data_IF_861356460284
#
_entry.id   IF_861356460284
#
_cell.length_a   1.000
_cell.length_b   1.000
_cell.length_c   1.000
_cell.angle_alpha   90.00
_cell.angle_beta   90.00
_cell.angle_gamma   90.00
#
_symmetry.space_group_name_H-M   'P 1'
#
loop_
_entity.id
_entity.type
_entity.pdbx_description
1 polymer ?
#
# COMPACT_ATOMS: atom_id res chain seq x y z
N UNK A 1 14.69 -7.50 23.69
CA UNK A 1 14.12 -8.56 22.26
C UNK A 1 12.61 -8.18 21.86
N UNK A 2 12.83 -7.65 20.61
CA UNK A 2 11.54 -7.44 20.14
C UNK A 2 10.64 -8.44 19.78
N UNK A 3 9.26 -8.02 20.32
CA UNK A 3 8.30 -9.50 20.33
C UNK A 3 8.28 -9.83 18.33
N UNK A 4 8.02 -11.03 18.44
CA UNK A 4 7.78 -11.47 17.00
C UNK A 4 6.22 -10.75 16.86
N UNK A 5 6.39 -10.68 14.69
CA UNK A 5 5.00 -10.43 14.21
C UNK A 5 5.21 -11.14 13.22
N UNK A 6 3.61 -11.34 13.20
CA UNK A 6 3.17 -12.09 12.05
C UNK A 6 2.86 -11.48 10.87
N UNK A 7 3.09 -12.66 9.90
CA UNK A 7 2.02 -12.00 8.32
C UNK A 7 0.90 -12.86 7.84
N UNK A 8 0.19 -12.60 7.24
CA UNK A 8 -1.13 -12.59 6.46
C UNK A 8 -0.81 -12.83 5.39
N UNK A 9 -0.68 -14.13 4.63
CA UNK A 9 -0.86 -13.99 2.95
C UNK A 9 -2.33 -14.85 3.13
N UNK A 10 -2.73 -13.22 1.75
CA UNK A 10 -3.84 -13.58 1.19
C UNK A 10 -4.11 -13.89 -0.28
N UNK A 11 -4.41 -14.90 -0.82
CA UNK A 11 -3.90 -15.07 -2.16
C UNK A 11 -5.16 -14.73 -3.00
N UNK A 12 -5.31 -14.22 -4.23
CA UNK A 12 -6.48 -13.48 -4.82
C UNK A 12 -6.40 -14.61 -6.27
N UNK A 13 -7.35 -13.87 -7.25
CA UNK A 13 -7.57 -14.73 -8.37
C UNK A 13 -7.28 -13.39 -9.35
N UNK A 14 -6.82 -12.54 -8.92
CA UNK A 14 -6.17 -11.47 -9.75
C UNK A 14 -5.18 -11.37 -10.82
N UNK A 15 -5.00 -11.33 -11.99
CA UNK A 15 -4.08 -11.89 -12.42
C UNK A 15 -3.52 -10.46 -12.97
N UNK A 16 -3.84 -8.97 -12.39
CA UNK A 16 -3.47 -8.21 -12.68
C UNK A 16 -3.13 -7.15 -11.34
N UNK A 17 -1.46 -6.63 -11.57
CA UNK A 17 -0.67 -5.85 -10.55
C UNK A 17 -1.61 -4.68 -9.99
N UNK A 18 -2.89 -4.00 -11.19
CA UNK A 18 -3.38 -2.86 -11.14
C UNK A 18 -4.44 -3.28 -10.24
N UNK A 19 -5.50 -4.44 -10.32
CA UNK A 19 -6.68 -4.76 -9.85
C UNK A 19 -6.15 -5.15 -9.02
N UNK A 20 -5.32 -5.51 -8.38
CA UNK A 20 -4.42 -6.43 -6.82
C UNK A 20 -4.22 -5.16 -6.15
N UNK A 21 -3.73 -4.01 -6.63
CA UNK A 21 -3.11 -2.96 -6.07
C UNK A 21 -4.69 -2.10 -5.84
N UNK A 22 -5.56 -2.44 -6.34
CA UNK A 22 -7.11 -1.70 -6.24
C UNK A 22 -7.33 -1.96 -4.97
N UNK A 23 -7.45 -3.89 -5.09
CA UNK A 23 -7.94 -4.27 -4.00
C UNK A 23 -7.41 -4.31 -2.64
N UNK A 24 -5.98 -3.66 -2.44
CA UNK A 24 -5.49 -3.44 -1.32
C UNK A 24 -5.62 -1.95 -0.79
N UNK A 25 -5.86 -1.22 -1.74
CA UNK A 25 -6.53 0.22 -1.40
C UNK A 25 -7.78 -0.02 -0.73
N UNK A 26 -8.84 -0.56 -1.70
CA UNK A 26 -10.03 -1.10 -0.61
C UNK A 26 -9.96 -1.62 0.71
N UNK A 27 -9.15 -2.74 0.55
CA UNK A 27 -8.52 -3.10 2.12
C UNK A 27 -8.37 -2.26 3.40
N UNK A 28 -7.50 -1.48 2.93
CA UNK A 28 -6.80 -0.46 3.58
C UNK A 28 -8.12 0.91 4.01
N UNK A 29 -9.10 0.96 3.15
CA UNK A 29 -9.84 1.90 3.31
C UNK A 29 -11.18 1.66 4.15
N UNK A 30 -11.26 0.18 4.17
CA UNK A 30 -12.61 -0.58 4.77
C UNK A 30 -11.78 -1.11 6.41
N UNK A 31 -10.84 -1.62 6.17
CA UNK A 31 -9.91 -1.77 7.50
C UNK A 31 -9.46 -0.84 8.44
N UNK A 32 -9.12 0.39 8.31
CA UNK A 32 -8.51 1.63 8.44
C UNK A 32 -8.83 1.51 9.84
N UNK A 33 -10.11 1.13 10.30
CA UNK A 33 -10.06 1.22 11.97
C UNK A 33 -9.48 -0.25 12.60
N UNK A 34 -8.62 -1.29 11.89
CA UNK A 34 -8.01 -2.00 12.39
C UNK A 34 -6.79 -1.98 12.84
N UNK A 35 -6.50 -1.26 14.03
CA UNK A 35 -5.03 -0.93 14.61
C UNK A 35 -4.08 -1.97 14.63
N UNK A 36 -4.06 -3.44 14.22
CA UNK A 36 -3.16 -4.47 14.05
C UNK A 36 -2.61 -4.33 12.96
N UNK A 37 -3.21 -4.16 11.20
CA UNK A 37 -2.45 -3.95 10.61
C UNK A 37 -1.61 -2.40 9.72
N UNK A 38 -0.89 -2.61 10.10
CA UNK A 38 -0.12 -1.85 8.85
C UNK A 38 -0.11 -1.83 7.52
N UNK A 39 -1.20 -1.36 6.66
CA UNK A 39 -1.27 -1.15 5.91
C UNK A 39 -0.09 -0.52 4.88
N UNK A 40 0.81 0.39 5.50
CA UNK A 40 1.76 1.05 4.71
C UNK A 40 3.08 0.04 4.48
N UNK A 41 2.76 -0.97 5.47
CA UNK A 41 3.94 -2.65 4.68
C UNK A 41 3.30 -3.41 4.05
N UNK A 42 2.31 -3.00 3.35
CA UNK A 42 1.96 -3.86 2.29
C UNK A 42 2.82 -4.17 1.26
N UNK A 43 2.31 -5.48 0.36
CA UNK A 43 3.70 -5.67 -0.65
C UNK A 43 2.72 -6.72 -1.16
N UNK A 44 2.81 -6.95 -2.87
CA UNK A 44 2.46 -7.83 -4.01
C UNK A 44 3.55 -8.68 -3.81
N UNK A 45 2.92 -9.59 -4.72
CA UNK A 45 3.58 -10.65 -4.94
C UNK A 45 3.06 -11.41 -5.77
N UNK A 46 3.53 -11.89 -7.62
CA UNK A 46 2.95 -13.20 -7.91
C UNK A 46 2.91 -14.43 -7.33
N UNK A 47 2.16 -15.04 -7.42
CA UNK A 47 2.01 -16.33 -6.99
C UNK A 47 3.11 -17.47 -6.67
N UNK A 48 3.45 -17.49 -8.32
CA UNK A 48 4.72 -18.34 -8.07
C UNK A 48 6.27 -18.13 -8.01
N UNK A 49 6.38 -16.34 -7.08
CA UNK A 49 7.24 -15.84 -6.84
C UNK A 49 7.02 -14.85 -5.65
N UNK A 50 6.34 -15.81 -4.59
CA UNK A 50 6.20 -14.70 -3.28
C UNK A 50 7.58 -14.39 -2.67
N UNK A 51 8.51 -14.61 -2.86
CA UNK A 51 10.04 -13.66 -2.57
C UNK A 51 9.96 -12.59 -3.16
N UNK A 52 9.49 -12.03 -4.09
CA UNK A 52 9.53 -11.28 -5.52
C UNK A 52 8.35 -10.46 -4.49
N UNK A 53 8.82 -8.97 -3.54
CA UNK A 53 7.59 -8.19 -2.81
C UNK A 53 7.89 -7.09 -3.67
N UNK A 54 6.56 -6.40 -4.77
CA UNK A 54 6.61 -5.03 -5.15
C UNK A 54 5.92 -4.38 -3.68
N UNK A 55 6.16 -3.13 -3.66
CA UNK A 55 5.27 -2.72 -2.96
C UNK A 55 4.30 -2.04 -3.46
N UNK A 56 3.11 -1.22 -2.45
CA UNK A 56 2.24 -0.71 -3.34
C UNK A 56 2.03 0.89 -2.62
N UNK A 57 2.92 1.29 -1.66
CA UNK A 57 2.81 2.60 -1.24
C UNK A 57 4.42 2.79 -0.83
N UNK A 58 4.76 4.20 -1.13
CA UNK A 58 6.21 4.60 -0.79
C UNK A 58 6.46 4.30 0.46
N UNK A 59 7.25 4.25 0.62
CA UNK A 59 7.68 4.12 2.30
C UNK A 59 8.51 4.91 2.90
N UNK A 60 8.80 6.18 2.14
CA UNK A 60 9.57 7.53 2.21
C UNK A 60 8.69 8.04 3.44
N UNK A 61 10.46 8.01 4.50
CA UNK A 61 9.59 8.86 5.61
C UNK A 61 10.03 10.30 5.54
N UNK A 62 8.48 10.78 5.89
CA UNK A 62 8.30 12.17 5.98
C UNK A 62 8.64 13.29 7.13
N UNK A 63 8.61 12.61 8.34
CA UNK A 63 8.82 12.94 9.67
C UNK A 63 9.01 11.31 10.35
N UNK A 64 9.58 11.35 11.58
CA UNK A 64 9.55 10.59 12.86
C UNK A 64 8.92 9.79 13.12
N UNK A 65 7.44 9.90 12.45
CA UNK A 65 6.47 9.33 13.12
C UNK A 65 5.30 9.16 11.42
N UNK A 66 5.79 9.80 10.39
CA UNK A 66 4.77 10.19 8.97
C UNK A 66 5.29 9.44 7.86
N UNK A 67 4.63 8.32 6.91
CA UNK A 67 4.93 7.64 5.79
C UNK A 67 4.40 8.53 4.70
N UNK A 68 5.03 8.45 3.75
CA UNK A 68 4.50 9.36 1.95
C UNK A 68 2.93 8.25 2.25
N UNK A 69 2.02 8.79 1.87
CA UNK A 69 0.54 7.74 1.46
C UNK A 69 0.33 7.72 -0.01
N UNK A 70 1.43 7.82 -0.80
CA UNK A 70 1.35 8.28 -2.49
C UNK A 70 1.58 6.82 -2.70
N UNK A 71 1.10 6.01 -3.84
CA UNK A 71 1.59 5.01 -4.57
C UNK A 71 3.45 4.83 -4.40
N UNK A 72 4.05 3.45 -4.64
CA UNK A 72 5.33 3.64 -4.64
C UNK A 72 5.67 3.67 -6.03
N UNK A 73 6.71 4.66 -6.23
CA UNK A 73 7.51 4.88 -7.25
C UNK A 73 6.34 6.21 -8.17
N UNK A 74 6.00 6.76 -7.50
CA UNK A 74 5.03 7.98 -7.92
C UNK A 74 5.82 9.14 -8.11
N UNK A 75 5.23 9.85 -8.94
CA UNK A 75 5.64 11.45 -9.31
C UNK A 75 5.73 12.55 -8.08
N UNK A 76 7.06 13.68 -8.51
CA UNK A 76 6.87 14.47 -7.31
C UNK A 76 7.12 14.58 -6.05
N UNK A 77 7.08 15.28 -5.15
CA UNK A 77 7.28 14.84 -3.67
C UNK A 77 6.68 14.12 -2.91
N UNK A 78 6.99 13.24 -1.76
CA UNK A 78 6.89 12.59 -1.22
C UNK A 78 5.57 13.26 0.12
N UNK A 79 4.11 13.05 0.43
CA UNK A 79 2.70 14.07 0.55
C UNK A 79 2.64 12.65 2.17
N UNK A 80 2.12 13.44 2.78
CA UNK A 80 1.36 12.61 3.88
C UNK A 80 0.08 12.24 3.60
N UNK A 81 -0.42 13.28 2.56
CA UNK A 81 -1.76 12.85 1.97
C UNK A 81 -1.51 12.22 0.37
N UNK A 82 -2.64 11.19 0.06
CA UNK A 82 -2.60 10.58 -1.95
C UNK A 82 -3.17 11.99 -2.53
N UNK A 83 -2.23 13.48 -2.29
CA UNK A 83 -3.13 14.80 -3.38
C UNK A 83 -3.41 14.21 -5.00
N UNK A 84 -3.69 12.80 -5.28
CA UNK A 84 -3.75 12.56 -6.32
C UNK A 84 -5.37 12.61 -7.26
N UNK A 85 -5.68 13.16 -6.19
CA UNK A 85 -7.32 13.79 -5.87
C UNK A 85 -6.94 15.12 -6.50
N UNK A 86 -6.54 15.55 -7.76
CA UNK A 86 -6.71 16.99 -7.90
C UNK A 86 -8.24 16.94 -9.09
N UNK A 87 -8.79 17.67 -8.63
CA UNK A 87 -10.01 17.86 -9.08
C UNK A 87 -10.18 16.94 -10.72
N UNK A 88 -11.22 16.26 -10.98
CA UNK A 88 -11.83 15.53 -12.35
C UNK A 88 -12.00 16.80 -13.00
N UNK A 89 -11.94 17.67 -13.76
CA UNK A 89 -12.05 18.47 -14.16
C UNK A 89 -13.14 17.48 -15.97
N UNK A 90 -14.23 17.59 -15.43
CA UNK A 90 -15.01 17.54 -16.22
C UNK A 90 -15.24 18.55 -17.55
N UNK A 91 -14.78 18.26 -18.70
CA UNK A 91 -14.84 18.93 -20.25
C UNK A 91 -16.04 18.39 -20.85
#
# INVERSE_FOLDING_TARGET
MTAPRWIIHLPTTLTSVDDATALAVTLRDSLGHVTAIDFGETTLSEEDRQFVRTRIWCDARLDTTRRCRRRDDHDGPCAPTDDSAGPTTAG
#
